data_IF_381313453489
#
_entry.id   IF_381313453489
#
_cell.length_a   1.000
_cell.length_b   1.000
_cell.length_c   1.000
_cell.angle_alpha   90.00
_cell.angle_beta   90.00
_cell.angle_gamma   90.00
#
_symmetry.space_group_name_H-M   'P 1'
#
loop_
_entity.id
_entity.type
_entity.pdbx_description
1 polymer ?
#
# COMPACT_ATOMS: atom_id res chain seq x y z
N UNK A 1 -6.29 -42.29 -26.50
CA UNK A 1 -6.51 -41.78 -25.39
C UNK A 1 -5.80 -41.02 -24.45
N UNK A 2 -4.01 -40.90 -25.23
CA UNK A 2 -2.94 -40.55 -24.61
C UNK A 2 -2.49 -39.10 -24.82
N UNK A 3 -2.61 -38.17 -25.94
CA UNK A 3 -2.83 -37.26 -26.68
C UNK A 3 -3.52 -35.96 -26.23
N UNK A 4 -4.43 -36.32 -24.96
CA UNK A 4 -6.04 -35.47 -24.17
C UNK A 4 -5.05 -35.10 -23.22
N UNK A 5 -4.72 -36.29 -22.38
CA UNK A 5 -3.74 -36.24 -21.54
C UNK A 5 -2.60 -35.24 -21.35
N UNK A 6 -2.01 -35.46 -22.47
CA UNK A 6 -0.52 -34.48 -22.96
C UNK A 6 -0.96 -33.02 -22.59
N UNK A 7 -2.41 -32.46 -23.65
CA UNK A 7 -3.01 -31.22 -24.06
C UNK A 7 -3.74 -30.73 -22.55
N UNK A 8 -4.33 -31.48 -21.50
CA UNK A 8 -4.64 -30.91 -20.09
C UNK A 8 -3.37 -30.96 -19.31
N UNK A 9 -2.25 -31.46 -19.34
CA UNK A 9 -0.69 -31.08 -18.67
C UNK A 9 -0.27 -30.01 -19.50
N UNK A 10 0.22 -29.38 -20.33
CA UNK A 10 0.57 -28.58 -20.86
C UNK A 10 -0.05 -27.64 -20.47
N UNK A 11 -1.72 -27.52 -20.48
CA UNK A 11 -2.32 -25.83 -19.92
C UNK A 11 -2.13 -25.94 -18.58
N UNK A 12 -2.50 -26.63 -17.58
CA UNK A 12 -2.03 -26.15 -16.22
C UNK A 12 -0.50 -25.81 -15.99
N UNK A 13 0.38 -26.05 -16.57
CA UNK A 13 1.36 -25.41 -16.33
C UNK A 13 1.90 -23.77 -16.99
N UNK A 14 0.85 -23.41 -17.18
CA UNK A 14 0.80 -21.79 -17.87
C UNK A 14 0.23 -20.49 -16.63
N UNK A 15 -0.23 -21.10 -15.57
CA UNK A 15 -0.71 -20.19 -14.51
C UNK A 15 0.00 -20.24 -13.48
N UNK A 16 1.53 -20.00 -13.72
CA UNK A 16 2.26 -19.23 -12.12
C UNK A 16 2.27 -18.16 -12.29
N UNK A 17 1.07 -17.37 -12.14
CA UNK A 17 1.28 -16.03 -11.61
C UNK A 17 1.88 -15.93 -10.47
N UNK A 18 3.19 -15.17 -11.30
CA UNK A 18 4.11 -15.19 -10.11
C UNK A 18 3.41 -13.50 -8.85
N UNK A 19 2.47 -14.30 -8.03
CA UNK A 19 2.39 -13.36 -7.32
C UNK A 19 3.33 -12.66 -5.73
N UNK A 20 3.90 -11.30 -6.73
CA UNK A 20 4.77 -10.42 -5.90
C UNK A 20 3.59 -9.92 -4.60
N UNK A 21 4.51 -10.30 -3.64
CA UNK A 21 3.83 -9.93 -2.56
C UNK A 21 4.46 -8.43 -2.31
N UNK A 22 2.80 -7.89 -2.22
CA UNK A 22 3.31 -6.35 -1.80
C UNK A 22 4.06 -6.10 -0.29
N UNK A 23 4.92 -5.51 0.04
CA UNK A 23 5.80 -5.55 1.27
C UNK A 23 5.63 -4.55 1.32
N UNK A 24 6.19 -3.92 2.85
CA UNK A 24 6.06 -2.67 3.87
C UNK A 24 7.28 -3.25 4.36
N UNK A 25 8.63 -2.02 4.32
CA UNK A 25 9.60 -2.57 4.78
C UNK A 25 9.79 -1.37 5.40
N UNK A 26 10.67 -1.64 6.88
CA UNK A 26 11.41 -0.23 7.72
C UNK A 26 12.49 0.40 7.13
N UNK A 27 13.08 1.10 7.36
CA UNK A 27 14.33 2.07 6.70
C UNK A 27 15.42 0.88 7.00
N UNK A 28 15.78 -0.37 7.79
CA UNK A 28 16.55 -0.92 7.92
C UNK A 28 16.33 -2.58 7.08
N UNK A 29 14.90 -2.28 6.41
CA UNK A 29 14.65 -3.36 5.35
C UNK A 29 14.03 -4.67 5.86
N UNK A 30 13.80 -4.32 6.86
CA UNK A 30 12.49 -5.47 8.08
C UNK A 30 11.07 -5.52 7.65
N UNK A 31 10.97 -6.55 7.18
CA UNK A 31 8.93 -6.70 6.72
C UNK A 31 8.58 -6.06 7.86
N UNK A 32 7.45 -4.98 7.78
CA UNK A 32 6.90 -4.78 8.90
C UNK A 32 5.24 -4.83 8.75
N UNK A 33 4.78 -4.80 7.16
CA UNK A 33 3.50 -5.15 6.95
C UNK A 33 3.75 -5.59 5.48
N UNK A 34 2.42 -6.17 5.28
CA UNK A 34 1.86 -6.85 3.88
C UNK A 34 0.78 -6.03 3.20
N UNK A 35 0.00 -5.58 2.14
CA UNK A 35 -0.83 -5.49 1.87
C UNK A 35 -1.66 -6.69 0.51
N UNK A 36 -2.45 -7.06 0.77
CA UNK A 36 -2.73 -8.33 0.07
C UNK A 36 -4.84 -8.46 0.05
N UNK A 37 -5.00 -8.15 -0.71
CA UNK A 37 -6.24 -8.08 -1.77
C UNK A 37 -6.87 -7.30 -0.92
N UNK A 38 -6.62 -5.91 -0.50
CA UNK A 38 -6.88 -4.49 0.17
C UNK A 38 -6.89 -4.97 1.70
N UNK A 39 -6.53 -5.87 2.36
CA UNK A 39 -5.85 -5.84 3.63
C UNK A 39 -4.84 -5.30 3.96
N UNK A 40 -4.30 -4.78 5.49
CA UNK A 40 -3.49 -4.20 5.59
C UNK A 40 -3.01 -4.88 6.60
N UNK A 41 -1.80 -5.94 6.61
CA UNK A 41 -1.41 -6.84 7.55
C UNK A 41 -0.20 -6.57 8.45
N UNK A 42 0.39 -6.53 9.75
CA UNK A 42 1.41 -6.62 10.27
C UNK A 42 2.70 -7.64 9.70
N UNK A 43 3.93 -7.48 10.27
CA UNK A 43 4.70 -8.60 10.04
C UNK A 43 4.32 -9.92 10.49
N UNK A 44 3.28 -9.95 11.98
CA UNK A 44 2.76 -11.33 11.97
C UNK A 44 1.84 -11.77 11.60
N UNK A 45 1.38 -11.22 10.15
CA UNK A 45 0.19 -11.64 9.53
C UNK A 45 -1.44 -11.36 9.55
N UNK A 46 -1.33 -10.66 11.11
CA UNK A 46 -2.25 -10.59 11.64
C UNK A 46 -3.50 -8.92 10.91
N UNK A 47 -4.55 -8.89 10.66
CA UNK A 47 -5.07 -7.82 9.78
C UNK A 47 -5.23 -6.25 10.65
N UNK A 48 -4.50 -5.30 10.32
CA UNK A 48 -4.38 -4.28 11.12
C UNK A 48 -5.55 -3.44 10.38
N UNK A 49 -5.67 -3.51 9.09
CA UNK A 49 -7.25 -1.84 8.57
C UNK A 49 -7.31 -2.68 7.26
N UNK A 50 -7.75 -2.04 6.36
CA UNK A 50 -8.37 -2.29 5.02
C UNK A 50 -7.81 -1.24 4.10
N UNK A 51 -7.23 -0.97 2.64
CA UNK A 51 -7.42 0.09 1.97
C UNK A 51 -7.84 -0.07 0.29
N UNK A 52 -9.27 -0.42 -0.23
CA UNK A 52 -9.90 -0.73 -0.97
C UNK A 52 -10.57 0.85 -1.49
N UNK A 53 -10.58 0.99 -3.09
CA UNK A 53 -11.40 1.99 -3.83
C UNK A 53 -11.19 3.47 -3.21
N UNK A 54 -9.45 3.57 -2.71
CA UNK A 54 -9.49 4.55 -2.31
C UNK A 54 -10.01 4.87 -0.50
N UNK A 55 -10.70 4.29 -0.04
CA UNK A 55 -11.05 4.09 1.13
C UNK A 55 -10.19 3.56 2.24
N UNK A 56 -10.00 4.22 3.46
CA UNK A 56 -9.23 3.52 4.62
C UNK A 56 -10.09 2.93 5.98
N UNK A 57 -9.94 1.62 6.11
CA UNK A 57 -10.68 0.97 7.12
C UNK A 57 -9.70 0.46 8.20
N UNK A 58 -10.31 0.79 9.64
CA UNK A 58 -9.57 -0.03 10.57
C UNK A 58 -9.94 -1.43 10.56
N UNK A 59 -9.45 -2.41 11.22
CA UNK A 59 -9.56 -4.02 11.71
C UNK A 59 -10.90 -4.24 11.90
N UNK A 60 -11.76 -2.87 12.20
CA UNK A 60 -13.70 -3.48 12.55
C UNK A 60 -14.00 -3.14 11.27
N UNK A 61 -13.57 -2.48 10.46
CA UNK A 61 -14.10 -2.27 8.98
C UNK A 61 -14.72 -0.84 8.79
N UNK A 62 -14.54 0.29 10.19
CA UNK A 62 -15.08 1.37 10.07
C UNK A 62 -14.08 2.48 9.19
N UNK A 63 -14.73 3.44 8.61
CA UNK A 63 -13.94 3.81 7.28
C UNK A 63 -13.16 5.06 8.46
N UNK A 64 -12.04 5.05 8.18
CA UNK A 64 -11.19 6.08 9.18
C UNK A 64 -10.64 7.25 8.28
N UNK A 65 -10.50 7.01 6.59
CA UNK A 65 -10.22 8.21 5.57
C UNK A 65 -10.63 7.44 4.67
N UNK A 66 -10.06 8.69 3.61
CA UNK A 66 -9.99 8.40 2.25
C UNK A 66 -9.42 9.14 1.12
N UNK A 67 -8.87 8.44 0.39
CA UNK A 67 -8.05 9.44 -0.74
C UNK A 67 -9.15 9.89 -2.44
N UNK A 68 -9.57 11.34 -1.96
CA UNK A 68 -10.15 11.61 -3.18
C UNK A 68 -9.55 12.53 -4.26
N UNK A 69 -9.10 12.35 -5.73
CA UNK A 69 -8.84 13.91 -6.26
C UNK A 69 -7.58 14.40 -5.55
N UNK A 70 -6.60 13.73 -5.60
CA UNK A 70 -5.34 14.03 -5.02
C UNK A 70 -5.39 14.40 -3.10
N UNK A 71 -6.46 14.45 -2.50
CA UNK A 71 -6.96 14.51 -1.02
C UNK A 71 -6.97 13.72 -0.35
N UNK A 72 -6.06 14.08 1.09
CA UNK A 72 -6.55 12.56 2.18
C UNK A 72 -7.45 13.28 2.99
N UNK A 73 -7.99 12.42 3.76
CA UNK A 73 -9.63 12.83 4.30
C UNK A 73 -9.60 12.15 5.27
N UNK A 74 -10.29 12.33 6.32
CA UNK A 74 -10.33 11.66 7.58
C UNK A 74 -11.91 11.49 7.28
N UNK A 75 -12.32 10.56 8.14
CA UNK A 75 -13.54 10.40 8.08
C UNK A 75 -15.05 11.06 7.85
N UNK A 76 -14.54 12.40 8.93
CA UNK A 76 -15.40 13.35 8.95
C UNK A 76 -15.07 13.99 7.55
N UNK A 77 -14.50 13.96 6.31
CA UNK A 77 -14.47 14.42 5.36
C UNK A 77 -13.52 15.74 5.38
N UNK A 78 -12.86 15.85 5.77
CA UNK A 78 -11.71 16.53 6.54
C UNK A 78 -10.85 16.60 5.79
N UNK A 79 -10.07 17.54 4.84
CA UNK A 79 -8.42 16.92 3.95
C UNK A 79 -7.35 16.91 5.08
N UNK A 80 -6.51 16.11 5.85
CA UNK A 80 -5.46 15.89 6.33
C UNK A 80 -4.21 15.66 5.36
N UNK A 81 -4.35 15.76 3.97
CA UNK A 81 -3.05 16.29 3.68
C UNK A 81 -3.73 16.25 2.05
N UNK A 82 -2.51 15.70 1.35
CA UNK A 82 -2.39 15.65 -0.49
C UNK A 82 -1.15 14.75 -0.97
N UNK A 83 -1.83 14.00 -2.26
CA UNK A 83 -0.40 13.59 -2.87
C UNK A 83 -0.99 13.62 -3.95
N UNK A 84 0.08 14.25 -4.61
CA UNK A 84 0.72 14.50 -5.88
C UNK A 84 1.85 14.72 -6.18
N UNK A 85 2.61 14.37 -7.66
CA UNK A 85 3.87 14.49 -8.40
C UNK A 85 4.36 13.66 -7.12
N UNK A 86 4.06 12.35 -7.02
CA UNK A 86 5.02 11.76 -5.61
C UNK A 86 5.30 12.42 -4.59
N UNK A 87 4.83 13.90 -4.04
CA UNK A 87 4.86 14.33 -2.88
C UNK A 87 3.78 14.39 -1.98
N UNK A 88 4.03 14.28 -0.86
CA UNK A 88 2.98 13.94 0.43
C UNK A 88 2.99 15.71 0.93
N UNK A 89 2.14 16.14 0.97
CA UNK A 89 1.98 17.29 2.05
C UNK A 89 0.97 17.37 2.98
N UNK A 90 1.18 18.22 4.02
CA UNK A 90 -0.24 18.08 5.34
C UNK A 90 -1.26 18.89 4.82
N UNK A 91 -2.00 19.31 5.31
CA UNK A 91 -3.52 19.63 5.80
C UNK A 91 -3.17 21.34 5.11
N UNK A 92 -1.54 22.04 5.40
CA UNK A 92 -1.51 23.38 5.46
C UNK A 92 -0.67 23.16 3.94
N UNK A 93 -0.48 22.33 3.45
CA UNK A 93 0.01 22.33 2.07
C UNK A 93 1.93 22.47 2.11
N UNK A 94 2.25 22.18 2.81
CA UNK A 94 4.01 22.19 3.31
C UNK A 94 3.96 20.33 3.05
N UNK A 95 5.32 20.22 2.50
CA UNK A 95 5.89 19.25 2.27
C UNK A 95 6.46 18.11 3.57
N UNK A 96 5.68 16.85 3.79
CA UNK A 96 6.08 16.23 5.13
C UNK A 96 6.69 15.19 4.71
N UNK A 97 6.80 14.40 2.98
CA UNK A 97 7.67 13.59 2.30
C UNK A 97 7.41 13.02 1.01
N UNK A 98 8.11 12.33 0.37
CA UNK A 98 8.05 11.86 -0.75
C UNK A 98 8.26 10.79 -1.22
N UNK A 99 7.82 9.90 -2.57
CA UNK A 99 7.83 8.88 -2.90
C UNK A 99 8.91 8.57 -3.72
N UNK A 100 10.06 7.96 -3.83
CA UNK A 100 11.34 7.51 -4.67
C UNK A 100 12.06 6.28 -4.66
N UNK A 101 11.81 6.02 -6.29
CA UNK A 101 12.63 4.32 -6.10
C UNK A 101 12.32 3.26 -5.20
N UNK A 102 11.11 3.23 -5.36
CA UNK A 102 10.35 2.18 -4.25
C UNK A 102 10.52 2.55 -2.73
N UNK A 103 11.04 3.61 -2.83
CA UNK A 103 11.54 4.42 -0.71
C UNK A 103 10.71 5.52 -0.77
N UNK A 104 9.82 5.43 0.55
CA UNK A 104 9.41 6.74 1.47
C UNK A 104 10.10 7.62 2.32
N UNK A 105 10.51 8.35 1.60
CA UNK A 105 11.60 9.50 2.13
C UNK A 105 10.61 11.01 3.03
N UNK A 106 11.16 11.15 4.14
CA UNK A 106 11.18 12.07 4.66
C UNK A 106 11.17 13.64 3.90
N UNK A 107 10.93 14.86 4.55
CA UNK A 107 10.60 16.00 3.47
C UNK A 107 12.37 16.29 3.76
N UNK A 108 13.26 15.88 4.29
CA UNK A 108 14.68 15.76 4.54
C UNK A 108 15.50 15.14 3.73
N UNK A 109 14.63 14.32 2.80
CA UNK A 109 15.31 12.87 2.27
C UNK A 109 15.43 11.71 3.34
N UNK A 110 15.40 11.48 4.49
CA UNK A 110 15.88 10.47 5.14
C UNK A 110 14.70 9.27 4.77
N UNK A 111 15.12 8.38 4.58
CA UNK A 111 14.07 6.77 4.26
C UNK A 111 13.42 6.60 5.52
N UNK A 112 12.12 6.81 5.37
CA UNK A 112 11.04 6.02 6.26
C UNK A 112 11.10 4.71 6.33
N UNK A 113 10.80 4.21 4.95
CA UNK A 113 10.81 2.86 4.50
C UNK A 113 10.86 2.42 3.21
N UNK A 114 10.83 1.15 2.71
CA UNK A 114 10.47 0.78 1.44
C UNK A 114 9.21 0.42 0.83
N UNK A 115 9.09 -0.43 -0.42
CA UNK A 115 7.81 -0.48 -0.51
C UNK A 115 8.01 -1.47 -1.92
N UNK A 116 7.41 -3.08 -1.76
CA UNK A 116 7.80 -3.81 -2.84
C UNK A 116 6.18 -4.16 -3.71
N UNK A 117 5.77 -3.92 -4.64
CA UNK A 117 4.64 -4.48 -5.48
C UNK A 117 3.58 -3.78 -4.56
N UNK A 118 3.51 -2.58 -3.97
CA UNK A 118 2.65 -2.08 -3.17
C UNK A 118 2.63 -0.39 -4.19
N UNK A 119 0.98 -0.27 -4.63
CA UNK A 119 0.74 0.93 -5.13
C UNK A 119 1.52 2.16 -4.21
N UNK A 120 1.94 3.37 -4.82
CA UNK A 120 2.42 4.80 -4.38
C UNK A 120 1.22 5.10 -3.36
N UNK A 121 0.16 4.94 -3.86
CA UNK A 121 -0.98 6.10 -2.79
C UNK A 121 -0.77 4.77 -1.61
N UNK A 122 -0.85 3.44 -1.30
CA UNK A 122 -1.61 2.88 -0.58
C UNK A 122 0.08 2.79 0.07
N UNK A 123 1.35 2.91 0.26
CA UNK A 123 1.74 3.33 0.71
C UNK A 123 2.34 4.75 1.45
N UNK A 124 1.92 5.63 0.84
CA UNK A 124 1.42 6.62 1.61
C UNK A 124 0.51 6.85 2.53
N UNK A 125 -0.59 6.55 2.53
CA UNK A 125 -1.54 5.91 3.35
C UNK A 125 -0.98 5.19 4.50
N UNK A 126 -0.43 4.07 4.18
CA UNK A 126 0.12 3.37 5.29
C UNK A 126 1.14 4.66 6.10
N UNK A 127 2.49 4.58 5.57
CA UNK A 127 3.50 5.48 6.18
C UNK A 127 3.68 7.27 6.65
N UNK A 128 2.21 7.76 6.25
CA UNK A 128 2.25 8.92 6.49
C UNK A 128 0.69 8.99 7.59
N UNK A 129 -0.19 7.97 7.44
CA UNK A 129 -1.65 8.74 7.49
C UNK A 129 -2.58 7.83 8.71
N UNK A 130 -2.35 6.73 8.11
CA UNK A 130 -2.98 5.45 9.00
C UNK A 130 -2.68 4.65 9.56
N UNK A 131 -1.21 3.95 9.29
CA UNK A 131 -0.72 2.93 9.74
C UNK A 131 0.31 3.03 10.37
N UNK A 132 1.78 3.31 10.06
CA UNK A 132 2.62 3.76 10.59
C UNK A 132 2.96 4.43 11.82
#
# INVERSE_FOLDING_TARGET
MKCKIIVLFLFLMLTSTSLIAQRLKNKNGSTIGYIESGRVKNSSGSTVGYIEDGRVKNSRGATIGYFDMSRIRNSSGSTIGYFEDNRVKNSSGSTIGYIEDGRVKSSSGSTIGYFEGVRRIEAVLYFFFFFY
#
